data_IF_974977239266
#
_entry.id   IF_974977239266
#
_cell.length_a   1.000
_cell.length_b   1.000
_cell.length_c   1.000
_cell.angle_alpha   90.00
_cell.angle_beta   90.00
_cell.angle_gamma   90.00
#
_symmetry.space_group_name_H-M   'P 1'
#
loop_
_entity.id
_entity.type
_entity.pdbx_description
1 polymer ?
#
# COMPACT_ATOMS: atom_id res chain seq x y z
N UNK A 1 55.72 3.56 -51.06
CA UNK A 1 54.70 2.28 -50.82
C UNK A 1 54.62 0.92 -50.49
N UNK A 2 53.57 0.95 -49.39
CA UNK A 2 53.00 -0.55 -48.67
C UNK A 2 53.73 -0.22 -47.60
N UNK A 3 53.13 0.35 -46.05
CA UNK A 3 52.55 -0.52 -45.16
C UNK A 3 51.61 -1.29 -45.38
N UNK A 4 52.01 -2.30 -44.27
CA UNK A 4 50.89 -3.69 -43.81
C UNK A 4 51.28 -4.63 -44.11
N UNK A 5 51.65 -5.33 -43.04
CA UNK A 5 51.42 -6.98 -42.31
C UNK A 5 52.28 -7.35 -41.35
N UNK A 6 52.47 -6.89 -40.45
CA UNK A 6 53.79 -7.43 -39.59
C UNK A 6 53.01 -7.89 -38.16
N UNK A 7 51.92 -7.77 -38.02
CA UNK A 7 51.08 -7.62 -36.66
C UNK A 7 50.21 -9.20 -36.96
N UNK A 8 50.25 -10.03 -37.69
CA UNK A 8 48.98 -10.76 -38.04
C UNK A 8 49.56 -12.51 -37.98
N UNK A 9 50.63 -12.93 -37.83
CA UNK A 9 50.92 -14.83 -38.06
C UNK A 9 51.10 -14.81 -36.50
N UNK A 10 50.99 -15.05 -35.51
CA UNK A 10 51.64 -15.49 -34.47
C UNK A 10 50.02 -15.38 -33.43
N UNK A 11 49.51 -14.42 -33.27
CA UNK A 11 47.99 -14.31 -32.45
C UNK A 11 46.72 -15.50 -33.29
N UNK A 12 47.11 -15.02 -34.50
CA UNK A 12 45.70 -15.62 -35.10
C UNK A 12 46.19 -17.45 -34.96
N UNK A 13 47.29 -17.56 -35.29
CA UNK A 13 47.31 -19.05 -35.00
C UNK A 13 47.16 -19.93 -33.55
N UNK A 14 46.89 -19.88 -32.97
CA UNK A 14 46.77 -19.39 -31.39
C UNK A 14 44.95 -19.31 -31.31
N UNK A 15 44.52 -18.63 -31.71
CA UNK A 15 43.29 -17.87 -32.03
C UNK A 15 42.70 -19.49 -32.70
N UNK A 16 42.62 -20.10 -33.95
CA UNK A 16 42.53 -21.08 -34.52
C UNK A 16 43.09 -22.67 -34.15
N UNK A 17 43.63 -22.48 -32.87
CA UNK A 17 43.89 -23.51 -32.47
C UNK A 17 43.01 -24.55 -31.89
N UNK A 18 42.92 -25.81 -32.28
CA UNK A 18 41.38 -26.58 -32.35
C UNK A 18 41.43 -26.81 -30.75
N UNK A 19 42.65 -26.74 -29.65
CA UNK A 19 41.80 -26.69 -28.22
C UNK A 19 41.55 -25.41 -27.85
N UNK A 20 41.90 -24.55 -28.30
CA UNK A 20 41.09 -23.37 -27.34
C UNK A 20 39.90 -23.07 -28.66
N UNK A 21 39.49 -23.10 -29.83
CA UNK A 21 37.92 -23.54 -29.97
C UNK A 21 37.39 -23.99 -29.30
N UNK A 22 37.78 -25.60 -28.85
CA UNK A 22 36.82 -26.25 -27.67
C UNK A 22 36.38 -25.28 -26.34
N UNK A 23 37.14 -24.46 -25.74
CA UNK A 23 36.84 -23.60 -24.89
C UNK A 23 35.68 -22.59 -25.09
N UNK A 24 36.29 -21.99 -26.57
CA UNK A 24 35.31 -20.60 -26.87
C UNK A 24 34.10 -21.69 -27.00
N UNK A 25 33.60 -22.44 -27.73
CA UNK A 25 32.58 -23.31 -27.70
C UNK A 25 31.97 -22.99 -26.33
N UNK A 26 32.47 -24.15 -25.36
CA UNK A 26 32.45 -24.33 -24.05
C UNK A 26 31.97 -23.22 -23.43
N UNK A 27 32.92 -21.79 -23.53
CA UNK A 27 32.68 -20.73 -22.81
C UNK A 27 31.41 -19.93 -23.22
N UNK A 28 30.97 -20.36 -24.29
CA UNK A 28 29.87 -19.98 -24.97
C UNK A 28 28.22 -20.46 -24.45
N UNK A 29 28.59 -21.70 -24.18
CA UNK A 29 27.39 -22.77 -23.84
C UNK A 29 27.41 -22.25 -22.41
N UNK A 30 28.24 -22.61 -21.84
CA UNK A 30 28.07 -21.73 -20.47
C UNK A 30 27.25 -20.64 -20.04
N UNK A 31 28.26 -19.25 -20.85
CA UNK A 31 27.04 -18.42 -20.85
C UNK A 31 25.75 -18.01 -21.64
N UNK A 32 25.45 -18.93 -22.54
CA UNK A 32 23.75 -18.76 -22.75
C UNK A 32 23.37 -19.45 -21.39
N UNK A 33 23.62 -20.82 -20.75
CA UNK A 33 22.93 -21.49 -19.62
C UNK A 33 22.99 -20.31 -18.49
N UNK A 34 24.12 -19.57 -18.25
CA UNK A 34 23.50 -18.60 -17.07
C UNK A 34 22.71 -17.61 -17.26
N UNK A 35 22.82 -17.14 -18.70
CA UNK A 35 21.58 -16.05 -19.27
C UNK A 35 20.78 -16.54 -19.31
N UNK A 36 19.97 -17.76 -19.29
CA UNK A 36 18.89 -18.56 -19.63
C UNK A 36 18.49 -18.51 -18.11
N UNK A 37 19.22 -19.34 -16.95
CA UNK A 37 18.96 -18.71 -15.65
C UNK A 37 18.42 -17.85 -14.62
N UNK A 38 19.38 -16.63 -15.37
CA UNK A 38 19.08 -15.09 -15.01
C UNK A 38 17.50 -15.01 -15.29
N UNK A 39 17.20 -15.10 -16.64
CA UNK A 39 16.31 -14.88 -17.15
C UNK A 39 14.69 -15.36 -16.33
N UNK A 40 15.14 -16.86 -16.44
CA UNK A 40 14.19 -17.65 -15.44
C UNK A 40 13.78 -17.06 -14.37
N UNK A 41 14.99 -17.02 -13.36
CA UNK A 41 14.90 -16.56 -11.54
C UNK A 41 13.85 -15.11 -12.16
N UNK A 42 14.12 -14.02 -13.18
CA UNK A 42 14.11 -13.07 -13.03
C UNK A 42 12.13 -13.07 -13.11
N UNK A 43 12.37 -14.04 -14.20
CA UNK A 43 10.32 -14.47 -14.98
C UNK A 43 9.47 -15.04 -13.83
N UNK A 44 10.51 -15.85 -12.49
CA UNK A 44 9.44 -16.92 -11.19
C UNK A 44 9.53 -15.12 -10.37
N UNK A 45 10.39 -14.19 -10.22
CA UNK A 45 10.26 -13.18 -9.22
C UNK A 45 8.98 -12.57 -9.77
N UNK A 46 8.76 -12.10 -10.81
CA UNK A 46 7.96 -10.87 -11.61
C UNK A 46 6.87 -11.90 -11.19
N UNK A 47 6.47 -12.95 -11.72
CA UNK A 47 5.60 -14.26 -11.41
C UNK A 47 5.00 -14.12 -10.01
N UNK A 48 5.79 -14.48 -9.14
CA UNK A 48 5.87 -14.83 -7.79
C UNK A 48 4.92 -13.14 -7.12
N UNK A 49 5.59 -11.91 -7.63
CA UNK A 49 4.95 -11.00 -6.90
C UNK A 49 3.53 -10.41 -7.50
N UNK A 50 3.68 -10.72 -8.83
CA UNK A 50 1.93 -10.68 -9.28
C UNK A 50 0.79 -11.74 -8.83
N UNK A 51 1.35 -12.36 -8.50
CA UNK A 51 0.64 -13.58 -7.79
C UNK A 51 0.19 -12.58 -6.47
N UNK A 52 1.46 -12.58 -5.52
CA UNK A 52 1.13 -11.72 -4.20
C UNK A 52 0.05 -10.86 -4.48
N UNK A 53 0.42 -9.77 -5.13
CA UNK A 53 -0.37 -8.84 -5.48
C UNK A 53 -1.93 -8.93 -5.48
N UNK A 54 -2.35 -10.21 -6.21
CA UNK A 54 -3.17 -10.59 -6.76
C UNK A 54 -4.28 -10.78 -5.50
N UNK A 55 -3.27 -11.90 -5.03
CA UNK A 55 -3.99 -12.28 -3.48
C UNK A 55 -4.28 -11.49 -2.46
N UNK A 56 -3.25 -10.41 -1.91
CA UNK A 56 -3.97 -9.00 -1.10
C UNK A 56 -4.92 -8.45 -1.89
N UNK A 57 -4.72 -8.01 -3.05
CA UNK A 57 -5.93 -7.47 -3.12
C UNK A 57 -7.36 -8.30 -3.47
N UNK A 58 -7.65 -9.53 -3.53
CA UNK A 58 -8.27 -10.35 -3.30
C UNK A 58 -9.08 -9.89 -1.86
N UNK A 59 -7.91 -10.92 -0.83
CA UNK A 59 -8.33 -10.20 0.30
C UNK A 59 -9.15 -9.05 0.98
N UNK A 60 -8.80 -8.21 0.73
CA UNK A 60 -9.27 -6.39 0.53
C UNK A 60 -10.14 -6.54 -0.01
N UNK A 61 -10.46 -7.06 -1.23
CA UNK A 61 -11.89 -7.38 -1.94
C UNK A 61 -13.00 -7.85 -1.35
N UNK A 62 -12.38 -9.48 -0.83
CA UNK A 62 -13.41 -10.27 0.38
C UNK A 62 -13.73 -9.63 0.98
N UNK A 63 -13.02 -8.86 2.38
CA UNK A 63 -12.99 -7.51 3.45
C UNK A 63 -14.24 -7.08 2.86
N UNK A 64 -14.04 -6.15 2.22
CA UNK A 64 -15.03 -5.35 1.55
C UNK A 64 -16.39 -5.54 1.58
N UNK A 65 -16.37 -6.95 0.95
CA UNK A 65 -17.70 -7.53 0.41
C UNK A 65 -18.37 -8.37 1.83
N UNK A 66 -17.69 -8.49 2.97
CA UNK A 66 -18.24 -9.31 3.88
C UNK A 66 -18.17 -7.65 5.30
N UNK A 67 -18.13 -6.72 5.03
CA UNK A 67 -18.06 -5.56 5.60
C UNK A 67 -19.22 -4.94 5.24
N UNK A 68 -19.81 -5.14 3.67
CA UNK A 68 -21.08 -4.91 2.68
C UNK A 68 -22.18 -4.85 3.24
N UNK A 69 -21.70 -6.83 3.49
CA UNK A 69 -22.84 -8.04 3.84
C UNK A 69 -23.13 -7.60 5.37
N UNK A 70 -22.81 -6.94 6.21
CA UNK A 70 -22.37 -6.57 7.58
C UNK A 70 -22.94 -5.42 7.90
N UNK A 71 -23.08 -4.44 7.32
CA UNK A 71 -23.69 -3.63 6.82
C UNK A 71 -25.22 -3.83 6.33
N UNK A 72 -25.28 -4.17 5.36
CA UNK A 72 -26.26 -4.82 4.87
C UNK A 72 -27.47 -5.49 5.89
N UNK A 73 -27.12 -6.38 6.35
CA UNK A 73 -27.56 -6.98 7.60
C UNK A 73 -27.85 -5.51 8.57
N UNK A 74 -26.82 -4.87 9.22
CA UNK A 74 -27.34 -4.00 10.01
C UNK A 74 -28.47 -3.37 9.52
N UNK A 75 -28.57 -2.60 8.44
CA UNK A 75 -29.78 -2.09 8.14
C UNK A 75 -31.06 -2.82 8.33
N UNK A 76 -31.41 -4.03 8.48
CA UNK A 76 -32.30 -4.96 8.38
C UNK A 76 -32.33 -5.16 9.81
N UNK A 77 -31.83 -5.30 11.01
CA UNK A 77 -32.22 -5.10 12.39
C UNK A 77 -33.17 -4.27 12.81
N UNK A 78 -33.96 -4.36 13.78
CA UNK A 78 -34.90 -3.68 14.33
C UNK A 78 -34.14 -2.68 15.22
N UNK A 79 -32.81 -2.98 15.60
CA UNK A 79 -32.10 -1.55 16.39
C UNK A 79 -31.70 -0.41 15.29
N UNK A 80 -31.68 -0.88 13.94
CA UNK A 80 -31.22 0.25 13.24
C UNK A 80 -32.31 0.89 12.76
N UNK A 81 -33.62 0.03 12.51
CA UNK A 81 -35.00 0.59 12.57
C UNK A 81 -35.12 1.61 13.54
N UNK A 82 -35.01 1.36 14.94
CA UNK A 82 -35.27 1.88 16.03
C UNK A 82 -34.46 2.97 16.23
N UNK A 83 -33.51 3.59 15.62
CA UNK A 83 -32.27 4.51 15.82
C UNK A 83 -32.36 5.50 14.56
N UNK A 84 -33.10 5.02 13.51
CA UNK A 84 -33.51 5.74 11.98
C UNK A 84 -34.86 6.28 12.48
N UNK A 85 -36.01 6.05 13.21
CA UNK A 85 -37.31 5.61 13.92
C UNK A 85 -36.83 7.51 14.84
N UNK A 86 -36.08 7.24 15.92
CA UNK A 86 -35.38 8.45 16.41
C UNK A 86 -35.05 9.71 15.88
N UNK A 87 -33.88 9.46 15.24
CA UNK A 87 -32.93 9.90 14.28
C UNK A 87 -34.00 10.96 14.01
N UNK A 88 -34.88 10.51 12.57
CA UNK A 88 -35.27 11.17 11.24
C UNK A 88 -36.82 11.51 11.68
N UNK A 89 -37.60 10.54 12.74
CA UNK A 89 -39.17 11.09 12.85
C UNK A 89 -38.87 11.44 14.26
N UNK A 90 -38.42 11.98 15.05
CA UNK A 90 -38.02 11.86 16.48
C UNK A 90 -39.17 11.49 17.45
N UNK A 91 -39.56 9.82 16.82
CA UNK A 91 -40.27 8.77 16.85
C UNK A 91 -39.59 8.25 18.53
N UNK A 92 -40.29 7.64 19.32
CA UNK A 92 -40.02 6.80 20.99
C UNK A 92 -40.41 5.96 20.74
N UNK A 93 -40.11 4.75 21.69
CA UNK A 93 -40.83 3.34 22.05
C UNK A 93 -41.95 4.09 23.02
N UNK A 94 -43.10 2.67 22.99
CA UNK A 94 -44.23 3.20 23.73
C UNK A 94 -43.71 3.46 25.18
N UNK A 95 -44.54 4.25 25.99
CA UNK A 95 -43.56 4.80 27.20
C UNK A 95 -42.75 5.95 27.48
N UNK A 96 -42.15 5.38 26.26
CA UNK A 96 -41.40 6.71 26.43
C UNK A 96 -41.85 8.17 26.09
N UNK A 97 -40.83 8.92 26.28
CA UNK A 97 -41.53 10.86 26.49
C UNK A 97 -40.19 11.34 25.44
N UNK A 98 -40.75 11.74 24.44
CA UNK A 98 -39.44 12.55 23.68
C UNK A 98 -39.32 13.83 24.07
N UNK A 99 -38.64 15.12 24.49
CA UNK A 99 -38.04 16.10 24.87
C UNK A 99 -37.39 17.00 23.50
N UNK A 100 -38.24 17.75 23.53
CA UNK A 100 -37.31 19.08 22.46
C UNK A 100 -37.01 19.70 23.47
N UNK A 101 -35.48 20.18 23.50
CA UNK A 101 -34.48 20.99 24.22
C UNK A 101 -34.20 21.75 23.31
N UNK A 102 -33.74 23.28 23.57
CA UNK A 102 -33.46 24.04 22.79
C UNK A 102 -32.35 24.11 23.38
N UNK A 103 -31.28 24.25 22.24
CA UNK A 103 -29.58 23.95 22.15
C UNK A 103 -29.56 24.81 23.01
N UNK A 104 -29.34 26.34 23.22
CA UNK A 104 -28.73 26.93 24.34
C UNK A 104 -29.16 26.27 25.57
N UNK A 105 -30.06 25.27 26.30
CA UNK A 105 -30.13 24.77 27.33
C UNK A 105 -29.37 23.61 27.60
N UNK A 106 -29.47 22.50 26.26
CA UNK A 106 -28.92 21.72 25.89
C UNK A 106 -27.46 21.97 26.40
N UNK A 107 -26.92 23.04 25.65
CA UNK A 107 -25.14 23.35 25.73
C UNK A 107 -24.84 23.44 27.15
N UNK A 108 -25.62 24.54 28.24
CA UNK A 108 -25.46 25.02 29.43
C UNK A 108 -24.84 23.78 30.12
N UNK A 109 -25.25 22.83 30.16
CA UNK A 109 -25.19 21.26 31.31
C UNK A 109 -23.93 20.43 30.46
N UNK A 110 -23.50 20.56 28.91
CA UNK A 110 -22.80 19.84 28.54
C UNK A 110 -21.29 20.26 28.75
N UNK A 111 -20.42 19.10 29.38
CA UNK A 111 -19.42 19.59 29.85
C UNK A 111 -18.42 19.69 28.47
N UNK A 112 -17.88 20.63 28.25
CA UNK A 112 -16.80 20.93 27.21
C UNK A 112 -15.90 20.22 26.57
N UNK A 113 -15.26 19.52 27.82
CA UNK A 113 -14.41 18.81 28.07
C UNK A 113 -14.38 17.54 27.05
N UNK A 114 -15.80 17.21 27.13
CA UNK A 114 -16.47 15.74 27.21
C UNK A 114 -16.39 15.69 25.27
N UNK A 115 -16.82 16.88 24.77
CA UNK A 115 -16.69 16.91 23.38
C UNK A 115 -15.76 16.52 22.81
N UNK A 116 -15.45 16.03 22.01
CA UNK A 116 -14.54 15.34 21.00
C UNK A 116 -14.62 16.77 20.05
N UNK A 117 -13.05 17.01 20.49
CA UNK A 117 -12.83 18.30 19.44
C UNK A 117 -12.75 18.11 18.11
N UNK A 118 -13.69 18.45 17.22
CA UNK A 118 -13.56 18.62 15.90
C UNK A 118 -11.97 18.78 15.52
N UNK A 119 -11.26 17.60 14.99
CA UNK A 119 -10.20 17.67 14.71
C UNK A 119 -9.90 18.79 13.48
N UNK A 120 -11.11 19.89 12.63
CA UNK A 120 -10.93 20.71 12.16
C UNK A 120 -10.27 21.75 13.05
N UNK A 121 -10.46 21.63 14.12
CA UNK A 121 -9.72 22.97 15.43
C UNK A 121 -8.37 22.48 15.79
N UNK A 122 -7.54 21.37 15.18
CA UNK A 122 -6.29 21.21 15.11
C UNK A 122 -5.67 22.57 14.76
N UNK A 123 -5.48 23.80 15.73
CA UNK A 123 -4.32 24.70 15.68
C UNK A 123 -3.30 24.66 14.78
N UNK A 124 -3.59 25.51 13.48
CA UNK A 124 -2.55 25.44 12.15
C UNK A 124 -1.14 25.95 13.25
N UNK A 125 -0.72 24.13 12.23
CA UNK A 125 0.68 24.20 13.03
C UNK A 125 1.82 25.68 12.00
N UNK A 126 2.41 26.30 12.75
CA UNK A 126 3.07 28.00 12.70
C UNK A 126 4.70 27.55 12.49
N UNK A 127 4.73 26.20 12.36
CA UNK A 127 5.82 25.54 11.93
C UNK A 127 6.59 26.12 10.83
N UNK A 128 7.92 26.16 10.37
CA UNK A 128 8.11 26.04 8.70
C UNK A 128 7.86 24.92 8.41
N UNK A 129 8.26 24.95 7.21
CA UNK A 129 7.88 23.89 6.05
C UNK A 129 9.00 22.41 6.40
N UNK A 130 9.90 22.65 6.51
CA UNK A 130 10.99 22.23 6.71
C UNK A 130 10.92 21.51 8.03
N UNK A 131 10.88 22.35 8.95
CA UNK A 131 10.59 21.32 10.30
C UNK A 131 9.28 20.31 10.16
N UNK A 132 8.19 20.82 9.54
CA UNK A 132 7.19 19.94 9.38
C UNK A 132 7.72 18.69 8.66
N UNK A 133 8.15 18.47 7.68
CA UNK A 133 8.75 17.45 6.85
C UNK A 133 9.70 16.81 7.83
N UNK A 134 10.32 17.55 8.16
CA UNK A 134 11.61 16.88 9.16
C UNK A 134 10.91 15.67 10.15
N UNK A 135 9.84 16.46 10.85
CA UNK A 135 8.96 15.51 11.67
C UNK A 135 8.35 14.10 10.90
N UNK A 136 7.34 14.53 9.74
CA UNK A 136 6.28 13.67 9.10
C UNK A 136 7.45 12.45 9.06
N UNK A 137 9.21 12.91 8.48
CA UNK A 137 10.29 11.60 8.10
C UNK A 137 10.26 11.15 9.40
N UNK A 138 10.59 11.42 10.67
CA UNK A 138 11.08 11.22 11.90
C UNK A 138 9.65 10.54 12.32
N UNK A 139 8.74 10.55 12.00
CA UNK A 139 7.45 9.82 12.79
C UNK A 139 6.81 8.81 11.76
N UNK A 140 7.15 9.01 10.32
CA UNK A 140 7.32 7.93 9.58
C UNK A 140 8.48 6.28 9.60
N UNK A 141 10.18 6.96 10.05
CA UNK A 141 11.14 6.29 10.00
C UNK A 141 10.84 5.46 11.44
N UNK A 142 10.40 5.97 12.46
CA UNK A 142 10.17 5.06 13.54
C UNK A 142 8.73 4.69 14.37
N UNK A 143 7.82 4.79 13.10
CA UNK A 143 6.52 3.85 12.50
C UNK A 143 5.39 4.41 13.90
N UNK A 144 5.79 5.72 14.08
CA UNK A 144 4.57 6.31 15.08
C UNK A 144 3.46 6.96 14.67
N UNK A 145 3.15 6.49 13.25
CA UNK A 145 1.83 6.79 12.59
C UNK A 145 1.05 5.72 12.19
N UNK A 146 0.86 4.95 12.97
CA UNK A 146 0.29 3.94 12.86
C UNK A 146 -1.04 3.73 12.93
N UNK A 147 -1.83 4.91 13.41
CA UNK A 147 -3.55 5.05 13.56
C UNK A 147 -3.67 6.38 13.42
N UNK A 148 -3.85 6.83 12.45
CA UNK A 148 -4.79 8.10 12.11
C UNK A 148 -5.86 7.71 10.75
N UNK A 149 -6.86 6.43 10.81
CA UNK A 149 -7.94 6.95 10.18
C UNK A 149 -8.83 5.84 10.75
#
# INVERSE_FOLDING_TARGET
MSIKNLWKSGRRQQLTDARNIGLYIFALVVLAITWSGVKTVQTNYVLQKQVSTLKQQNEVLKLQNENTQLQNEYYRTNQYLELAARQYFGLAAPGEKVLLVPKDVAMKYVDQSLVPKDPSQKSEDKRSRYAKNFQAWRDFLLGRKLVEE
#
